data_IF_272746268499
#
_entry.id   IF_272746268499
#
_cell.length_a   1.000
_cell.length_b   1.000
_cell.length_c   1.000
_cell.angle_alpha   90.00
_cell.angle_beta   90.00
_cell.angle_gamma   90.00
#
_symmetry.space_group_name_H-M   'P 1'
#
loop_
_entity.id
_entity.type
_entity.pdbx_description
1 polymer ?
#
# COMPACT_ATOMS: atom_id res chain seq x y z
N UNK A 1 37.40 -4.48 6.86
CA UNK A 1 36.68 -5.20 6.03
C UNK A 1 35.87 -4.56 5.43
N UNK A 2 35.03 -5.24 4.24
CA UNK A 2 33.52 -5.16 3.85
C UNK A 2 33.40 -6.66 3.21
N UNK A 3 31.87 -7.02 3.87
CA UNK A 3 31.31 -8.20 3.65
C UNK A 3 30.42 -8.15 2.48
N UNK A 4 30.79 -9.33 1.39
CA UNK A 4 29.51 -8.64 0.20
C UNK A 4 28.65 -9.22 0.85
N UNK A 5 27.52 -9.29 -0.44
CA UNK A 5 26.21 -9.45 -0.16
C UNK A 5 26.00 -11.02 0.26
N UNK A 6 26.72 -11.76 -0.72
CA UNK A 6 26.59 -13.26 -0.47
C UNK A 6 27.13 -13.88 0.77
N UNK A 7 28.32 -13.27 1.14
CA UNK A 7 28.80 -13.88 2.53
C UNK A 7 27.99 -12.61 3.74
N UNK A 8 27.12 -12.16 3.23
CA UNK A 8 26.10 -11.76 4.47
C UNK A 8 25.10 -12.41 4.44
N UNK A 9 24.13 -12.98 3.23
CA UNK A 9 23.57 -13.85 3.31
C UNK A 9 24.02 -15.57 3.69
N UNK A 10 24.76 -15.64 3.61
CA UNK A 10 25.11 -17.20 4.19
C UNK A 10 25.28 -17.20 5.54
N UNK A 11 25.60 -16.15 6.32
CA UNK A 11 25.65 -15.60 7.62
C UNK A 11 24.41 -15.84 8.52
N UNK A 12 23.49 -15.19 7.71
CA UNK A 12 22.33 -14.96 7.92
C UNK A 12 21.30 -16.45 8.47
N UNK A 13 21.39 -17.17 7.11
CA UNK A 13 20.95 -18.72 6.50
C UNK A 13 21.84 -19.55 8.31
N UNK A 14 22.83 -19.34 8.47
CA UNK A 14 23.32 -19.92 9.46
C UNK A 14 22.81 -19.99 10.90
N UNK A 15 22.37 -18.43 10.66
CA UNK A 15 21.74 -17.59 12.13
C UNK A 15 20.48 -18.53 12.43
N UNK A 16 20.05 -18.58 11.03
CA UNK A 16 18.44 -19.22 10.98
C UNK A 16 18.45 -20.46 11.37
N UNK A 17 19.79 -21.62 10.61
CA UNK A 17 19.47 -22.77 11.27
C UNK A 17 20.32 -23.15 12.62
N UNK A 18 20.98 -22.19 13.08
CA UNK A 18 20.99 -21.98 14.57
C UNK A 18 20.21 -21.54 15.25
N UNK A 19 18.97 -21.96 15.50
CA UNK A 19 17.86 -21.00 15.83
C UNK A 19 18.21 -20.03 16.91
N UNK A 20 18.55 -19.23 15.95
CA UNK A 20 19.22 -17.74 16.42
C UNK A 20 20.08 -18.05 17.14
N UNK A 21 21.12 -18.79 17.54
CA UNK A 21 22.06 -18.41 18.48
C UNK A 21 23.18 -17.29 17.64
N UNK A 22 23.11 -15.99 17.98
CA UNK A 22 24.47 -15.34 17.17
C UNK A 22 26.01 -15.97 18.00
N UNK A 23 25.92 -16.73 19.12
CA UNK A 23 27.51 -17.17 19.12
C UNK A 23 27.96 -18.16 18.16
N UNK A 24 26.54 -19.41 18.20
CA UNK A 24 27.26 -20.06 17.44
C UNK A 24 27.89 -20.13 15.51
N UNK A 25 26.68 -19.12 15.47
CA UNK A 25 26.60 -18.74 13.92
C UNK A 25 28.12 -18.15 13.93
N UNK A 26 28.26 -16.62 14.65
CA UNK A 26 29.73 -16.20 15.02
C UNK A 26 30.56 -17.25 14.49
N UNK A 27 30.48 -18.17 15.21
CA UNK A 27 32.22 -19.13 15.35
C UNK A 27 31.97 -19.97 14.26
N UNK A 28 30.94 -19.97 13.51
CA UNK A 28 31.31 -20.80 12.50
C UNK A 28 30.95 -20.06 10.90
N UNK A 29 30.63 -18.99 10.77
CA UNK A 29 30.82 -18.05 9.67
C UNK A 29 32.03 -17.26 9.70
N UNK A 30 32.59 -17.11 11.10
CA UNK A 30 33.66 -16.09 11.29
C UNK A 30 33.58 -14.44 11.50
N UNK A 31 31.93 -14.12 10.89
CA UNK A 31 31.15 -12.62 11.06
C UNK A 31 30.99 -12.60 12.98
N UNK A 32 31.55 -11.56 13.28
CA UNK A 32 31.23 -10.91 14.73
C UNK A 32 29.64 -11.30 14.95
N UNK A 33 29.41 -11.60 16.01
CA UNK A 33 28.20 -11.94 16.27
C UNK A 33 27.39 -10.13 16.85
N UNK A 34 28.06 -9.40 16.87
CA UNK A 34 27.58 -7.90 16.82
C UNK A 34 27.25 -7.48 15.55
N UNK A 35 27.62 -7.79 14.42
CA UNK A 35 27.87 -7.29 13.29
C UNK A 35 26.29 -8.48 12.43
N UNK A 36 25.97 -9.48 13.19
CA UNK A 36 25.49 -10.40 13.21
C UNK A 36 23.49 -9.65 13.36
N UNK A 37 23.59 -9.63 14.48
CA UNK A 37 22.09 -8.75 15.52
C UNK A 37 21.88 -7.40 14.77
N UNK A 38 22.92 -6.68 14.30
CA UNK A 38 22.68 -5.72 13.70
C UNK A 38 21.92 -5.90 12.24
N UNK A 39 22.80 -6.82 11.24
CA UNK A 39 22.11 -7.45 9.70
C UNK A 39 20.42 -8.20 10.06
N UNK A 40 20.58 -8.59 11.52
CA UNK A 40 18.82 -9.38 11.71
C UNK A 40 17.76 -8.26 11.97
N UNK A 41 18.21 -7.27 12.47
CA UNK A 41 17.85 -6.74 12.95
C UNK A 41 17.08 -5.53 11.96
N UNK A 42 18.15 -5.41 11.10
CA UNK A 42 17.86 -4.57 9.72
C UNK A 42 16.76 -5.48 8.87
N UNK A 43 16.81 -6.33 8.59
CA UNK A 43 16.26 -7.95 7.91
C UNK A 43 14.50 -7.69 8.36
N UNK A 44 14.41 -7.81 10.02
CA UNK A 44 13.66 -8.15 10.44
C UNK A 44 12.39 -6.44 10.25
N UNK A 45 13.28 -5.51 9.98
CA UNK A 45 12.58 -4.13 10.17
C UNK A 45 12.09 -4.21 8.48
N UNK A 46 12.94 -4.57 7.65
CA UNK A 46 12.38 -4.58 6.27
C UNK A 46 11.16 -5.60 5.91
N UNK A 47 11.19 -6.88 6.86
CA UNK A 47 9.86 -7.93 7.18
C UNK A 47 8.89 -7.35 7.33
N UNK A 48 8.84 -6.56 8.41
CA UNK A 48 7.81 -6.02 9.06
C UNK A 48 7.23 -4.64 8.21
N UNK A 49 8.11 -4.24 7.29
CA UNK A 49 7.64 -2.97 6.54
C UNK A 49 7.22 -3.74 5.31
N UNK A 50 7.08 -4.58 4.59
CA UNK A 50 6.81 -5.46 3.67
C UNK A 50 5.84 -5.92 4.06
N UNK A 51 4.97 -6.22 5.12
CA UNK A 51 4.01 -7.01 5.43
C UNK A 51 3.24 -5.79 5.98
N UNK A 52 3.46 -4.47 6.63
CA UNK A 52 2.59 -3.29 6.83
C UNK A 52 2.10 -3.17 5.44
N UNK A 53 2.79 -2.81 4.23
CA UNK A 53 2.57 -2.61 3.04
C UNK A 53 1.22 -3.79 2.10
N UNK A 54 1.41 -4.78 2.26
CA UNK A 54 0.71 -5.70 1.68
C UNK A 54 -0.60 -5.70 2.69
N UNK A 55 -0.69 -5.35 3.82
CA UNK A 55 -2.24 -5.12 4.69
C UNK A 55 -2.59 -3.87 4.20
N UNK A 56 -1.74 -2.77 3.71
CA UNK A 56 -2.52 -1.84 3.36
C UNK A 56 -2.71 -1.96 1.47
N UNK A 57 -2.10 -2.86 0.89
CA UNK A 57 -2.42 -2.88 -0.50
C UNK A 57 -3.83 -3.52 -0.79
N UNK A 58 -4.13 -4.57 0.63
CA UNK A 58 -5.39 -5.67 0.77
C UNK A 58 -6.44 -4.31 1.22
N UNK A 59 -6.04 -3.50 2.01
CA UNK A 59 -7.24 -2.95 2.66
C UNK A 59 -7.69 -1.69 1.36
N UNK A 60 -7.09 -1.26 0.41
CA UNK A 60 -6.77 -0.39 -0.60
C UNK A 60 -8.07 -1.39 -1.58
N UNK A 61 -7.63 -2.76 -1.75
CA UNK A 61 -8.17 -3.48 -2.64
C UNK A 61 -9.90 -3.87 -2.49
N UNK A 62 -9.63 -3.55 -0.80
CA UNK A 62 -11.33 -3.85 -0.65
C UNK A 62 -12.26 -2.38 -0.67
N UNK A 63 -11.76 -1.33 -0.41
CA UNK A 63 -11.88 -0.45 -0.78
C UNK A 63 -12.82 -0.34 -2.36
N UNK A 64 -12.05 -0.23 -3.36
CA UNK A 64 -12.01 -0.29 -4.49
C UNK A 64 -13.55 -1.40 -4.93
N UNK A 65 -13.14 -2.38 -4.59
CA UNK A 65 -14.10 -3.34 -4.73
C UNK A 65 -15.95 -2.82 -3.93
N UNK A 66 -15.40 -2.22 -2.82
CA UNK A 66 -17.13 -2.21 -2.22
C UNK A 66 -17.88 -1.03 -3.01
N UNK A 67 -17.18 -0.63 -3.73
CA UNK A 67 -17.92 1.00 -4.41
C UNK A 67 -18.46 0.51 -5.97
N UNK A 68 -19.73 0.42 -5.88
CA UNK A 68 -20.54 0.42 -7.01
C UNK A 68 -20.37 1.76 -7.59
N UNK A 69 -19.47 1.92 -9.13
CA UNK A 69 -19.04 2.65 -9.69
C UNK A 69 -20.51 2.89 -10.78
N UNK A 70 -20.61 4.23 -10.62
CA UNK A 70 -21.65 5.06 -11.59
C UNK A 70 -21.52 5.06 -12.92
N UNK A 71 -20.15 5.53 -13.79
CA UNK A 71 -19.89 5.22 -14.93
C UNK A 71 -19.00 4.51 -15.26
N UNK A 72 -19.02 4.35 -16.52
CA UNK A 72 -18.07 3.06 -17.55
C UNK A 72 -16.46 3.63 -17.04
N UNK A 73 -16.19 5.22 -17.10
CA UNK A 73 -14.57 5.70 -17.31
C UNK A 73 -14.59 4.78 -15.95
N UNK A 74 -15.06 5.27 -14.54
CA UNK A 74 -14.84 4.85 -13.36
C UNK A 74 -14.66 3.90 -13.09
N UNK A 75 -15.26 2.54 -14.14
CA UNK A 75 -15.44 1.23 -14.43
C UNK A 75 -13.96 0.27 -14.80
N UNK A 76 -13.55 1.53 -16.04
CA UNK A 76 -12.17 1.21 -16.52
C UNK A 76 -11.01 1.73 -15.31
N UNK A 77 -10.95 2.92 -15.27
CA UNK A 77 -10.37 3.19 -13.87
C UNK A 77 -9.88 2.39 -12.58
N UNK A 78 -11.31 1.72 -11.98
CA UNK A 78 -11.44 1.21 -11.13
C UNK A 78 -10.27 -0.61 -11.37
N UNK A 79 -10.82 -0.99 -12.94
CA UNK A 79 -10.20 -2.01 -13.10
C UNK A 79 -8.58 -2.07 -13.18
N UNK A 80 -7.90 -0.55 -13.71
CA UNK A 80 -6.74 -0.63 -14.10
C UNK A 80 -6.05 -0.60 -12.28
N UNK A 81 -6.37 0.16 -12.01
CA UNK A 81 -6.41 0.14 -9.97
C UNK A 81 -6.24 -1.40 -9.25
N UNK A 82 -7.11 -1.74 -10.36
CA UNK A 82 -7.08 -3.86 -9.22
C UNK A 82 -5.93 -4.59 -10.28
N UNK A 83 -6.03 -4.41 -10.89
CA UNK A 83 -4.93 -4.44 -12.06
C UNK A 83 -3.48 -4.27 -11.73
N UNK A 84 -3.24 -3.19 -11.35
CA UNK A 84 -1.78 -2.72 -10.45
C UNK A 84 -1.86 -2.97 -9.30
N UNK A 85 -2.83 -2.38 -8.29
CA UNK A 85 -2.81 -3.75 -7.27
C UNK A 85 -1.89 -5.38 -7.10
N UNK A 86 -3.08 -5.85 -7.93
CA UNK A 86 -2.42 -6.90 -8.50
C UNK A 86 -0.69 -7.39 -8.33
N UNK A 87 -0.38 -6.29 -9.36
CA UNK A 87 1.04 -6.14 -9.88
C UNK A 87 2.01 -5.92 -8.80
N UNK A 88 1.65 -5.00 -8.02
CA UNK A 88 2.51 -4.63 -6.68
C UNK A 88 2.23 -5.86 -5.78
N UNK A 89 1.19 -6.20 -5.59
CA UNK A 89 1.20 -8.04 -4.61
C UNK A 89 2.28 -8.66 -5.10
N UNK A 90 1.73 -9.29 -6.20
CA UNK A 90 3.29 -9.91 -7.15
C UNK A 90 4.26 -9.93 -6.99
N UNK A 91 5.02 -8.39 -7.10
CA UNK A 91 6.08 -7.78 -7.11
C UNK A 91 6.47 -7.88 -5.17
N UNK A 92 5.75 -8.26 -4.61
CA UNK A 92 5.74 -8.08 -3.12
C UNK A 92 6.22 -9.51 -2.85
N UNK A 93 5.32 -10.33 -3.16
CA UNK A 93 5.61 -11.86 -2.97
C UNK A 93 6.76 -12.24 -3.91
N UNK A 94 7.38 -11.90 -5.04
CA UNK A 94 8.51 -12.20 -5.62
C UNK A 94 9.86 -11.98 -4.76
N UNK A 95 9.82 -10.50 -4.05
CA UNK A 95 11.06 -10.12 -3.60
C UNK A 95 11.02 -11.23 -2.17
N UNK A 96 9.92 -11.97 -1.82
CA UNK A 96 9.70 -12.29 -0.71
C UNK A 96 10.15 -14.28 -0.89
N UNK A 97 10.29 -14.18 -1.88
CA UNK A 97 10.02 -15.40 -2.35
C UNK A 97 11.58 -15.89 -2.96
N UNK A 98 12.05 -15.48 -3.94
CA UNK A 98 12.89 -15.71 -5.27
C UNK A 98 14.42 -14.78 -4.79
N UNK A 99 14.86 -14.95 -4.14
CA UNK A 99 16.35 -13.76 -3.95
C UNK A 99 17.56 -13.60 -5.53
N UNK A 100 17.29 -15.12 -6.02
CA UNK A 100 18.28 -15.34 -6.72
C UNK A 100 18.25 -14.48 -8.73
N UNK A 101 16.55 -14.76 -8.57
CA UNK A 101 16.47 -14.14 -9.79
C UNK A 101 16.68 -12.34 -10.46
N UNK A 102 16.80 -11.56 -9.36
CA UNK A 102 16.74 -10.54 -9.78
C UNK A 102 17.30 -9.79 -8.31
N UNK A 103 18.81 -8.28 -8.66
CA UNK A 103 19.13 -7.58 -7.45
C UNK A 103 17.73 -7.02 -7.17
N UNK A 104 17.84 -7.43 -5.11
CA UNK A 104 16.80 -6.96 -4.67
C UNK A 104 16.70 -5.40 -4.35
N UNK A 105 17.54 -4.53 -5.24
CA UNK A 105 17.41 -3.31 -5.07
C UNK A 105 16.47 -2.90 -6.46
N UNK A 106 16.61 -3.54 -7.04
CA UNK A 106 16.14 -3.52 -8.65
C UNK A 106 14.99 -3.45 -8.31
N UNK A 107 14.28 -4.65 -7.14
CA UNK A 107 13.23 -5.03 -7.00
C UNK A 107 11.91 -4.06 -6.13
N UNK A 108 12.89 -3.47 -4.92
CA UNK A 108 12.59 -2.68 -4.34
C UNK A 108 12.13 -1.34 -4.59
N UNK A 109 13.08 -1.01 -5.76
CA UNK A 109 12.69 0.34 -7.13
C UNK A 109 11.58 0.31 -7.94
N UNK A 110 11.86 -1.07 -8.24
CA UNK A 110 9.88 -1.65 -9.10
C UNK A 110 8.65 -1.19 -8.35
N UNK A 111 9.01 -2.26 -7.10
CA UNK A 111 7.83 -2.19 -6.02
C UNK A 111 7.52 -0.31 -5.70
N UNK A 112 8.73 0.21 -5.45
CA UNK A 112 8.08 1.90 -4.89
C UNK A 112 7.43 2.69 -6.18
N UNK A 113 7.99 2.58 -7.34
CA UNK A 113 7.56 2.81 -8.64
C UNK A 113 6.05 2.37 -8.79
N UNK A 114 5.65 1.00 -8.53
CA UNK A 114 4.41 0.72 -8.55
C UNK A 114 3.65 1.43 -7.24
N UNK A 115 3.96 1.52 -6.24
CA UNK A 115 3.14 1.93 -5.10
C UNK A 115 2.91 3.86 -5.64
N UNK A 116 3.78 4.39 -5.95
CA UNK A 116 3.72 5.73 -6.28
C UNK A 116 2.91 6.00 -7.28
N UNK A 117 2.63 5.14 -8.39
CA UNK A 117 1.61 5.32 -9.32
C UNK A 117 0.45 4.84 -8.92
N UNK A 118 0.35 3.91 -7.84
CA UNK A 118 -0.95 3.52 -7.11
C UNK A 118 -1.54 4.74 -6.55
N UNK A 119 -0.80 5.94 -5.70
CA UNK A 119 -0.93 6.86 -4.60
C UNK A 119 -1.28 8.10 -5.83
N UNK A 120 -0.67 7.92 -6.91
CA UNK A 120 -0.97 8.85 -8.17
C UNK A 120 -2.29 8.82 -8.42
N UNK A 121 -2.69 7.62 -8.63
CA UNK A 121 -4.22 7.38 -9.54
C UNK A 121 -5.31 7.79 -8.49
N UNK A 122 -4.99 7.23 -7.48
CA UNK A 122 -5.84 7.20 -5.93
C UNK A 122 -6.09 8.92 -6.05
N UNK A 123 -4.87 9.73 -5.88
CA UNK A 123 -5.48 10.84 -5.79
C UNK A 123 -5.94 11.83 -7.10
N UNK A 124 -5.55 11.15 -8.09
CA UNK A 124 -7.03 11.59 -9.42
C UNK A 124 -8.41 10.98 -8.90
N UNK A 125 -8.55 9.89 -8.51
CA UNK A 125 -10.26 9.57 -8.62
C UNK A 125 -11.01 11.07 -7.61
N UNK A 126 -12.47 11.07 -7.94
CA UNK A 126 -12.65 11.80 -6.77
C UNK A 126 -12.59 11.41 -5.65
N UNK A 127 -12.63 12.74 -4.84
CA UNK A 127 -12.91 12.30 -2.91
C UNK A 127 -14.12 11.69 -2.93
N UNK A 128 -14.08 10.11 -2.25
CA UNK A 128 -15.22 9.54 -1.88
C UNK A 128 -15.96 10.03 -0.90
N UNK A 129 -17.32 11.10 -1.50
CA UNK A 129 -17.69 11.75 -0.20
C UNK A 129 -19.16 11.65 -0.98
N UNK A 130 -19.91 11.57 -0.63
CA UNK A 130 -21.35 11.77 -1.01
C UNK A 130 -21.69 13.04 -2.16
N UNK A 131 -21.91 13.01 -3.24
CA UNK A 131 -21.77 13.93 -4.31
C UNK A 131 -23.55 14.71 -3.61
N UNK A 132 -23.82 15.44 -2.80
CA UNK A 132 -24.69 16.20 -2.28
C UNK A 132 -24.86 17.26 -3.01
N UNK A 133 -25.81 17.22 -3.90
CA UNK A 133 -26.48 17.64 -5.10
C UNK A 133 -27.37 19.07 -3.95
N UNK A 134 -26.60 19.50 -3.70
CA UNK A 134 -27.62 21.11 -2.62
C UNK A 134 -28.55 21.63 -3.96
N UNK A 135 -29.84 21.16 -4.33
CA UNK A 135 -30.80 22.60 -4.94
C UNK A 135 -31.09 23.31 -3.55
N UNK A 136 -30.98 24.92 -4.36
CA UNK A 136 -30.99 25.96 -3.83
C UNK A 136 -32.53 26.52 -4.31
N UNK A 137 -33.29 27.17 -3.77
CA UNK A 137 -34.48 28.03 -4.54
C UNK A 137 -34.05 29.44 -4.17
N UNK A 138 -33.80 29.94 -5.04
CA UNK A 138 -33.81 31.58 -5.12
C UNK A 138 -35.40 32.03 -5.14
N UNK A 139 -35.75 33.29 -4.02
CA UNK A 139 -37.27 33.74 -4.60
C UNK A 139 -36.71 34.65 -4.85
N UNK A 140 -37.98 35.73 -5.48
CA UNK A 140 -37.87 37.02 -6.37
C UNK A 140 -37.36 37.80 -5.40
N UNK A 141 -37.27 38.07 -3.91
CA UNK A 141 -36.55 39.12 -3.49
C UNK A 141 -35.01 38.80 -2.96
N UNK A 142 -34.50 37.48 -3.76
CA UNK A 142 -33.45 37.07 -3.82
C UNK A 142 -32.59 36.39 -3.00
N UNK A 143 -33.88 35.57 -1.72
CA UNK A 143 -33.69 35.23 -0.43
C UNK A 143 -33.08 33.46 -1.46
N UNK A 144 -32.34 32.76 -0.66
CA UNK A 144 -32.25 31.43 -1.21
C UNK A 144 -32.91 30.22 0.06
N UNK A 145 -33.39 29.45 -0.19
CA UNK A 145 -34.12 28.52 0.54
C UNK A 145 -33.73 26.60 0.63
N UNK A 146 -34.03 26.16 1.05
CA UNK A 146 -33.46 24.79 0.67
C UNK A 146 -35.22 23.80 0.00
N UNK A 147 -35.83 24.53 0.30
CA UNK A 147 -36.83 23.94 0.06
C UNK A 147 -38.28 25.07 -0.91
N UNK A 148 -38.80 24.47 -2.21
CA UNK A 148 -39.31 25.52 -2.82
C UNK A 148 -40.37 26.11 -2.03
N UNK A 149 -41.00 27.57 -2.63
CA UNK A 149 -41.65 28.75 -1.50
C UNK A 149 -43.36 27.59 -1.86
N UNK A 150 -44.00 26.73 -2.61
CA UNK A 150 -45.18 25.56 -3.36
C UNK A 150 -45.08 24.87 -2.05
N UNK A 151 -44.06 24.43 -1.14
CA UNK A 151 -43.96 23.48 -0.26
C UNK A 151 -43.99 24.17 1.60
N UNK A 152 -43.64 25.35 1.87
CA UNK A 152 -43.53 25.83 2.70
C UNK A 152 -45.19 25.85 3.18
N UNK A 153 -45.36 25.18 4.18
CA UNK A 153 -46.85 25.04 4.52
C UNK A 153 -47.65 26.38 4.96
N UNK A 154 -48.16 27.23 4.47
CA UNK A 154 -48.99 28.30 5.15
C UNK A 154 -49.54 28.09 6.04
N UNK A 155 -48.89 28.53 7.23
CA UNK A 155 -49.98 28.35 8.60
C UNK A 155 -50.85 29.74 8.64
N UNK A 156 -51.97 28.58 8.01
CA UNK A 156 -53.54 29.20 8.14
C UNK A 156 -54.15 29.15 7.36
N UNK A 157 -55.32 28.13 7.23
CA UNK A 157 -56.59 27.56 7.23
C UNK A 157 -57.17 26.88 8.30
#
# INVERSE_FOLDING_TARGET
MRYSDEQRQAALDCLAANEGDFQLASEETGVPAATLRKWARREQATGQELVQLQERLTALRQQVKAEPSASVRERMENELLDSMVDNALALAKTIQNDLDSAPLSQRATALNQVIDKILKLLAMLPPVGEQVIRIEFIDPDGSSHETPYWSRSHPGE
#
